data_IF_092958714078
#
_entry.id   IF_092958714078
#
_cell.length_a   1.000
_cell.length_b   1.000
_cell.length_c   1.000
_cell.angle_alpha   90.00
_cell.angle_beta   90.00
_cell.angle_gamma   90.00
#
_symmetry.space_group_name_H-M   'P 1'
#
loop_
_entity.id
_entity.type
_entity.pdbx_description
1 polymer ?
#
# COMPACT_ATOMS: atom_id res chain seq x y z
N UNK A 1 -39.11 36.35 -35.29
CA UNK A 1 -38.56 35.13 -36.25
C UNK A 1 -38.15 34.42 -35.24
N UNK A 2 -38.32 33.21 -34.83
CA UNK A 2 -38.09 32.01 -34.28
C UNK A 2 -38.22 32.18 -32.90
N UNK A 3 -38.79 31.45 -32.02
CA UNK A 3 -39.84 29.85 -32.58
C UNK A 3 -40.27 28.96 -31.18
N UNK A 4 -41.55 28.84 -31.18
CA UNK A 4 -42.29 28.62 -30.01
C UNK A 4 -42.57 27.32 -29.35
N UNK A 5 -43.26 26.38 -28.69
CA UNK A 5 -43.07 25.92 -26.91
C UNK A 5 -43.17 24.73 -27.03
N UNK A 6 -43.15 24.92 -25.83
CA UNK A 6 -43.06 23.22 -24.82
C UNK A 6 -43.99 22.41 -25.54
N UNK A 7 -44.05 21.20 -25.73
CA UNK A 7 -44.79 19.92 -25.55
C UNK A 7 -44.08 18.85 -24.97
N UNK A 8 -44.16 18.92 -23.49
CA UNK A 8 -44.25 17.25 -22.74
C UNK A 8 -43.57 16.17 -23.39
N UNK A 9 -42.71 15.76 -22.50
CA UNK A 9 -42.67 15.07 -21.98
C UNK A 9 -42.73 14.43 -20.87
N UNK A 10 -44.06 13.73 -20.34
CA UNK A 10 -44.93 12.81 -19.31
C UNK A 10 -44.03 12.25 -18.25
N UNK A 11 -43.52 13.72 -17.08
CA UNK A 11 -43.60 12.86 -15.47
C UNK A 11 -44.63 11.83 -14.81
N UNK A 12 -45.63 11.61 -15.57
CA UNK A 12 -46.70 10.27 -15.23
C UNK A 12 -46.65 8.89 -15.57
N UNK A 13 -45.10 8.40 -15.20
CA UNK A 13 -45.27 6.99 -15.30
C UNK A 13 -44.21 6.23 -14.52
N UNK A 14 -43.56 6.85 -13.85
CA UNK A 14 -42.85 6.13 -12.98
C UNK A 14 -42.86 6.39 -11.41
N UNK A 15 -44.28 5.96 -11.60
CA UNK A 15 -45.01 5.90 -9.90
C UNK A 15 -45.92 4.86 -10.57
N UNK A 16 -45.37 3.42 -10.19
CA UNK A 16 -46.17 2.36 -9.93
C UNK A 16 -45.01 1.42 -10.01
N UNK A 17 -43.95 1.31 -9.36
CA UNK A 17 -43.41 -0.13 -9.34
C UNK A 17 -42.01 0.40 -8.12
N UNK A 18 -42.61 0.12 -6.52
CA UNK A 18 -42.22 0.51 -5.54
C UNK A 18 -40.35 0.88 -5.45
N UNK A 19 -39.70 0.44 -6.64
CA UNK A 19 -38.73 0.49 -6.77
C UNK A 19 -37.79 1.12 -7.96
N UNK A 20 -37.54 2.08 -7.47
CA UNK A 20 -36.53 3.14 -8.56
C UNK A 20 -35.11 2.55 -8.52
N UNK A 21 -34.62 1.07 -9.62
CA UNK A 21 -33.15 0.79 -9.20
C UNK A 21 -32.45 1.69 -10.60
N UNK A 22 -32.20 3.27 -9.51
CA UNK A 22 -30.98 3.88 -9.95
C UNK A 22 -29.90 3.38 -9.72
N UNK A 23 -29.30 2.81 -10.97
CA UNK A 23 -27.75 2.13 -11.17
C UNK A 23 -27.17 3.17 -11.25
N UNK A 24 -26.92 3.46 -9.87
CA UNK A 24 -25.89 5.15 -10.01
C UNK A 24 -25.10 4.75 -10.48
N UNK A 25 -24.26 5.24 -11.26
CA UNK A 25 -22.90 4.39 -11.36
C UNK A 25 -21.95 5.62 -10.16
N UNK A 26 -22.02 5.30 -9.19
CA UNK A 26 -20.68 5.19 -8.07
C UNK A 26 -19.95 4.58 -8.70
N UNK A 27 -19.02 5.16 -10.16
CA UNK A 27 -17.46 4.48 -9.53
C UNK A 27 -17.22 5.09 -8.06
N UNK A 28 -17.03 4.17 -7.15
CA UNK A 28 -16.87 4.19 -5.80
C UNK A 28 -15.53 4.50 -5.85
N UNK A 29 -15.48 5.78 -5.07
CA UNK A 29 -14.45 6.72 -4.39
C UNK A 29 -13.24 5.85 -4.05
N UNK A 30 -13.30 4.38 -3.48
CA UNK A 30 -12.62 4.12 -3.03
C UNK A 30 -11.10 4.48 -2.93
N UNK A 31 -10.49 4.61 -2.06
CA UNK A 31 -8.81 4.97 -2.01
C UNK A 31 -8.06 3.63 -2.24
N UNK A 32 -7.48 3.51 -2.89
CA UNK A 32 -6.83 2.37 -3.17
C UNK A 32 -5.13 2.26 -2.47
N UNK A 33 -4.99 0.84 -2.10
CA UNK A 33 -4.17 0.94 -1.49
C UNK A 33 -2.81 0.04 -2.27
N UNK A 34 -1.68 0.60 -2.25
CA UNK A 34 -0.84 0.16 -2.98
C UNK A 34 0.62 -0.17 -1.86
N UNK A 35 1.00 -1.78 -1.87
CA UNK A 35 1.61 -1.92 -0.91
C UNK A 35 3.25 -2.27 -1.95
N UNK A 36 4.26 -1.71 -1.13
CA UNK A 36 5.13 -1.72 -2.20
C UNK A 36 6.35 -2.31 -1.30
N UNK A 37 7.18 -3.57 -1.46
CA UNK A 37 7.54 -4.36 -0.77
C UNK A 37 9.44 -4.21 -1.69
N UNK A 38 10.30 -3.87 -0.67
CA UNK A 38 12.08 -4.18 -1.82
C UNK A 38 12.68 -4.37 -0.36
N UNK A 39 13.74 -5.15 -0.08
CA UNK A 39 15.18 -5.28 0.67
C UNK A 39 15.78 -5.97 0.77
N UNK A 40 16.74 -6.13 1.24
CA UNK A 40 17.46 -7.18 1.35
C UNK A 40 17.67 -8.33 2.84
N UNK A 41 17.39 -9.61 2.63
CA UNK A 41 16.73 -10.48 3.74
C UNK A 41 18.19 -10.78 5.14
N UNK A 42 18.22 -10.37 6.16
CA UNK A 42 18.15 -10.84 6.73
C UNK A 42 18.12 -11.79 8.09
N UNK A 43 18.58 -12.77 8.22
CA UNK A 43 18.73 -13.92 9.70
C UNK A 43 17.96 -14.87 8.96
N UNK A 44 17.28 -16.35 9.22
CA UNK A 44 17.33 -17.56 8.41
C UNK A 44 15.53 -17.38 8.50
N UNK A 45 15.49 -17.77 7.25
CA UNK A 45 14.03 -17.87 6.98
C UNK A 45 13.55 -19.49 7.43
N UNK A 46 12.39 -19.76 8.41
CA UNK A 46 11.08 -18.65 8.19
C UNK A 46 11.32 -16.88 9.28
N UNK A 47 12.06 -17.17 9.92
CA UNK A 47 11.92 -16.27 11.04
C UNK A 47 12.66 -15.03 10.61
N UNK A 48 13.22 -15.22 9.02
CA UNK A 48 14.40 -13.67 8.55
C UNK A 48 13.70 -12.06 8.54
N UNK A 49 14.09 -11.64 8.53
CA UNK A 49 13.73 -9.69 7.77
C UNK A 49 12.80 -9.76 6.67
N UNK A 50 12.98 -10.25 5.91
CA UNK A 50 12.18 -10.29 4.66
C UNK A 50 10.81 -11.01 4.60
N UNK A 51 10.95 -12.16 5.25
CA UNK A 51 9.66 -13.22 5.25
C UNK A 51 8.60 -12.50 6.08
N UNK A 52 9.41 -11.49 7.96
CA UNK A 52 8.32 -10.99 8.07
C UNK A 52 7.79 -9.83 6.83
N UNK A 53 8.13 -8.92 6.78
CA UNK A 53 7.88 -8.24 5.92
C UNK A 53 7.02 -8.36 4.55
N UNK A 54 7.11 -9.70 4.00
CA UNK A 54 6.28 -10.54 3.24
C UNK A 54 5.21 -10.67 4.45
N UNK A 55 5.02 -11.14 5.62
CA UNK A 55 4.07 -11.18 6.21
C UNK A 55 3.62 -9.98 6.70
N UNK A 56 4.02 -9.16 6.98
CA UNK A 56 3.36 -7.62 7.10
C UNK A 56 2.74 -6.93 6.00
N UNK A 57 2.83 -7.57 4.63
CA UNK A 57 2.51 -6.99 3.10
C UNK A 57 1.26 -7.98 3.22
N UNK A 58 0.95 -9.42 3.00
CA UNK A 58 -0.03 -10.18 3.49
C UNK A 58 -1.12 -10.04 4.36
N UNK A 59 -0.59 -9.50 5.96
CA UNK A 59 -1.56 -8.71 6.67
C UNK A 59 -2.35 -7.40 6.33
N UNK A 60 -1.42 -6.61 5.71
CA UNK A 60 -2.17 -5.55 5.30
C UNK A 60 -3.11 -5.13 4.19
N UNK A 61 -2.48 -6.11 3.00
CA UNK A 61 -3.40 -6.09 1.75
C UNK A 61 -4.82 -7.00 2.20
N UNK A 62 -4.86 -8.02 3.35
CA UNK A 62 -5.86 -8.43 3.92
C UNK A 62 -6.88 -7.56 4.52
N UNK A 63 -5.90 -6.58 4.91
CA UNK A 63 -7.12 -5.66 5.96
C UNK A 63 -7.74 -4.98 4.81
N UNK A 64 -6.83 -4.29 3.99
CA UNK A 64 -7.32 -3.33 2.99
C UNK A 64 -8.78 -3.68 2.00
N UNK A 65 -8.36 -5.42 1.83
CA UNK A 65 -9.60 -5.71 1.07
C UNK A 65 -10.82 -6.15 2.04
N UNK A 66 -10.64 -6.27 3.04
CA UNK A 66 -11.34 -6.37 4.05
C UNK A 66 -12.42 -5.11 3.88
N UNK A 67 -11.91 -4.22 4.30
CA UNK A 67 -11.88 -2.60 4.03
C UNK A 67 -12.80 -1.78 3.07
N UNK A 68 -12.54 -2.80 2.02
CA UNK A 68 -12.91 -2.60 0.48
C UNK A 68 -12.35 -1.54 0.01
N UNK A 69 -10.93 -1.75 0.23
CA UNK A 69 -10.09 -0.74 -0.58
C UNK A 69 -9.25 -1.65 -1.39
N UNK A 70 -9.32 -1.14 -2.95
CA UNK A 70 -8.68 -1.94 -4.26
C UNK A 70 -7.05 -2.08 -3.99
N UNK A 71 -6.27 -3.82 -3.85
CA UNK A 71 -5.22 -3.41 -3.40
C UNK A 71 -4.06 -3.92 -4.46
N UNK A 72 -2.61 -2.54 -4.82
CA UNK A 72 -1.84 -3.45 -6.07
C UNK A 72 -0.45 -3.90 -4.65
N UNK A 73 0.20 -4.84 -5.36
CA UNK A 73 1.15 -5.05 -4.63
C UNK A 73 2.57 -4.89 -6.05
N UNK A 74 3.26 -3.96 -5.42
CA UNK A 74 4.32 -3.98 -6.24
C UNK A 74 6.24 -4.70 -5.70
N UNK A 75 6.65 -4.81 -6.42
CA UNK A 75 8.18 -5.88 -5.91
C UNK A 75 9.15 -4.68 -6.84
N UNK A 76 10.67 -5.36 -6.72
CA UNK A 76 11.59 -5.19 -7.95
C UNK A 76 11.08 -5.38 -9.26
N UNK A 77 10.83 -6.85 -9.23
CA UNK A 77 10.65 -7.46 -10.49
C UNK A 77 8.88 -7.84 -10.86
N UNK A 78 8.27 -8.04 -10.43
CA UNK A 78 6.95 -7.94 -10.57
C UNK A 78 5.84 -7.04 -9.50
N UNK A 79 4.71 -7.30 -10.42
CA UNK A 79 3.52 -6.60 -9.53
C UNK A 79 2.81 -7.13 -10.13
N UNK A 80 1.37 -7.13 -8.57
CA UNK A 80 0.00 -7.92 -8.91
C UNK A 80 -1.05 -6.45 -8.78
N UNK A 81 -1.67 -6.44 -10.07
CA UNK A 81 -3.07 -4.99 -9.66
C UNK A 81 -4.41 -5.75 -9.39
N UNK A 82 -5.22 -4.84 -8.87
CA UNK A 82 -6.28 -5.46 -7.75
C UNK A 82 -6.57 -6.69 -7.49
N UNK A 83 -5.51 -6.92 -6.89
CA UNK A 83 -5.45 -8.15 -6.39
C UNK A 83 -6.96 -8.34 -5.12
N UNK A 84 -6.84 -10.18 -5.29
CA UNK A 84 -7.77 -10.44 -4.17
C UNK A 84 -6.81 -11.07 -2.70
N UNK A 85 -7.43 -11.79 -2.21
CA UNK A 85 -6.79 -12.71 -0.87
C UNK A 85 -6.08 -13.70 -1.58
N UNK A 86 -6.29 -14.19 -2.58
CA UNK A 86 -5.97 -15.46 -2.94
C UNK A 86 -4.98 -15.35 -3.83
N UNK A 87 -4.45 -14.28 -4.75
CA UNK A 87 -3.72 -13.44 -5.49
C UNK A 87 -2.54 -12.94 -4.84
N UNK A 88 -3.35 -12.48 -3.57
CA UNK A 88 -1.86 -11.65 -3.22
C UNK A 88 -0.74 -12.65 -2.53
N UNK A 89 -1.30 -13.93 -1.80
CA UNK A 89 -0.79 -15.12 -1.08
C UNK A 89 0.31 -15.47 -2.22
N UNK A 90 -0.41 -16.02 -3.24
CA UNK A 90 0.35 -16.63 -4.39
C UNK A 90 1.30 -15.71 -4.75
N UNK A 91 1.51 -14.40 -4.70
CA UNK A 91 1.79 -13.11 -5.33
C UNK A 91 3.25 -12.84 -4.40
N UNK A 92 2.84 -13.01 -3.21
CA UNK A 92 4.18 -12.40 -1.92
C UNK A 92 4.86 -13.98 -1.80
N UNK A 93 4.29 -14.99 -2.15
CA UNK A 93 5.49 -16.45 -1.71
C UNK A 93 6.60 -16.56 -2.77
N UNK A 94 6.14 -15.92 -4.06
CA UNK A 94 6.81 -16.17 -5.18
C UNK A 94 8.12 -14.82 -4.98
N UNK A 95 7.92 -14.08 -4.28
CA UNK A 95 8.79 -12.87 -3.95
C UNK A 95 10.41 -13.23 -3.76
N UNK A 96 11.47 -12.83 -4.21
CA UNK A 96 12.81 -12.97 -3.70
C UNK A 96 13.08 -11.46 -3.36
N UNK A 97 13.59 -11.97 -1.82
CA UNK A 97 14.81 -10.78 -1.70
C UNK A 97 15.50 -9.93 -2.09
N UNK A 98 15.50 -8.67 -2.96
CA UNK A 98 15.94 -7.53 -3.83
C UNK A 98 16.03 -6.36 -3.03
N UNK A 99 17.18 -5.96 -3.14
CA UNK A 99 17.79 -4.49 -2.28
C UNK A 99 17.88 -3.31 -3.26
N UNK A 100 16.34 -3.61 -4.06
CA UNK A 100 16.23 -1.95 -4.45
C UNK A 100 15.34 -1.10 -4.41
N UNK A 101 16.19 0.34 -4.20
CA UNK A 101 15.20 1.88 -3.98
C UNK A 101 14.08 1.20 -3.90
N UNK A 102 13.34 2.24 -3.21
CA UNK A 102 12.06 2.15 -2.75
C UNK A 102 11.62 3.19 -4.17
N UNK A 103 12.32 4.58 -3.92
CA UNK A 103 11.74 5.54 -4.98
C UNK A 103 11.13 5.27 -6.49
N UNK A 104 11.94 4.33 -6.80
CA UNK A 104 11.62 4.09 -8.65
C UNK A 104 10.20 3.51 -8.34
N UNK A 105 10.25 2.53 -7.62
CA UNK A 105 8.82 1.58 -7.29
C UNK A 105 7.61 2.55 -6.63
N UNK A 106 8.39 3.54 -5.78
CA UNK A 106 6.99 4.53 -5.47
C UNK A 106 6.13 5.32 -6.94
N UNK A 107 7.56 5.82 -7.82
CA UNK A 107 7.00 6.39 -8.57
C UNK A 107 5.90 5.75 -10.10
N UNK A 108 6.61 4.38 -9.93
CA UNK A 108 5.52 3.32 -10.68
C UNK A 108 4.10 3.18 -9.90
N UNK A 109 4.32 3.23 -9.07
CA UNK A 109 2.88 3.07 -8.10
C UNK A 109 2.08 3.80 -7.81
N UNK A 110 2.63 5.49 -7.79
CA UNK A 110 1.92 7.01 -8.24
C UNK A 110 1.70 6.71 -9.48
N UNK A 111 1.75 6.58 -10.61
CA UNK A 111 1.75 6.63 -11.96
C UNK A 111 -0.27 6.07 -12.02
N UNK A 112 -0.71 5.05 -11.27
CA UNK A 112 -1.66 4.18 -11.61
C UNK A 112 -2.79 4.92 -10.33
N UNK A 113 -2.29 5.37 -9.43
CA UNK A 113 -2.98 6.18 -8.58
C UNK A 113 -4.07 7.41 -8.54
N UNK A 114 -5.49 7.90 -8.46
CA UNK A 114 -6.38 8.94 -7.99
C UNK A 114 -4.91 9.49 -7.20
N UNK A 115 -4.88 10.89 -7.00
CA UNK A 115 -4.72 11.55 -5.87
C UNK A 115 -5.54 11.48 -4.66
N UNK A 116 -4.73 10.95 -3.36
CA UNK A 116 -5.28 10.71 -2.22
C UNK A 116 -5.45 9.46 -1.97
N UNK A 117 -4.58 8.11 -3.05
CA UNK A 117 -4.05 6.69 -2.63
C UNK A 117 -3.40 6.84 -1.68
N UNK A 118 -3.23 5.70 -0.71
CA UNK A 118 -2.43 4.89 0.38
C UNK A 118 -1.06 4.44 -0.12
N UNK A 119 -0.10 4.60 -0.41
CA UNK A 119 1.27 3.62 -0.36
C UNK A 119 1.90 3.39 0.78
N UNK A 120 2.11 1.55 0.62
CA UNK A 120 2.67 1.13 2.34
C UNK A 120 4.08 0.23 1.83
N UNK A 121 5.39 1.55 1.92
CA UNK A 121 6.09 0.80 1.93
C UNK A 121 6.80 -0.19 2.98
N UNK A 122 7.55 -1.29 2.33
CA UNK A 122 7.90 -2.48 3.46
C UNK A 122 9.23 -2.03 2.75
N UNK A 123 10.33 -2.40 3.44
CA UNK A 123 11.89 -2.74 3.51
C UNK A 123 12.35 -3.07 4.54
N UNK A 124 13.67 -3.95 4.45
CA UNK A 124 14.94 -3.78 5.69
C UNK A 124 14.84 -2.61 6.01
N UNK A 125 15.78 -2.37 7.54
CA UNK A 125 15.84 -0.78 7.17
C UNK A 125 17.44 -1.14 7.31
N UNK A 126 18.79 -1.95 6.94
CA UNK A 126 19.73 -2.20 5.84
C UNK A 126 19.30 -2.19 4.83
N UNK A 127 20.47 -1.90 3.82
CA UNK A 127 20.40 -1.94 2.45
C UNK A 127 20.24 -0.69 1.52
N UNK A 128 20.25 -0.84 0.45
CA UNK A 128 20.03 0.33 -0.71
C UNK A 128 18.24 0.54 -0.47
N UNK A 129 17.07 -0.20 -0.47
CA UNK A 129 16.14 -0.18 -0.08
C UNK A 129 15.83 1.16 1.03
N UNK A 130 16.45 0.07 2.59
CA UNK A 130 16.08 1.00 3.60
C UNK A 130 16.80 2.79 3.66
N UNK A 131 18.05 2.24 2.93
CA UNK A 131 18.76 3.94 3.39
C UNK A 131 17.88 4.81 2.05
N UNK A 132 17.13 4.54 1.34
CA UNK A 132 15.80 5.28 0.09
C UNK A 132 14.63 5.61 0.93
N UNK A 133 13.89 4.73 2.20
CA UNK A 133 12.77 5.10 2.64
C UNK A 133 12.77 6.38 2.73
N UNK A 134 13.43 7.32 3.22
CA UNK A 134 13.19 8.81 3.60
C UNK A 134 12.81 9.43 2.44
N UNK A 135 13.39 9.40 1.36
CA UNK A 135 13.51 9.74 -0.03
C UNK A 135 12.10 9.03 -0.74
N UNK A 136 11.53 8.02 -0.72
CA UNK A 136 10.90 7.46 -1.33
C UNK A 136 9.30 8.10 -0.73
N UNK A 137 9.26 7.85 0.82
CA UNK A 137 8.02 8.61 1.52
C UNK A 137 7.94 9.97 1.32
N UNK A 138 9.28 10.42 0.86
CA UNK A 138 8.82 12.16 0.18
C UNK A 138 8.58 11.97 -1.05
N UNK A 139 9.01 11.35 -1.68
CA UNK A 139 8.18 11.11 -3.34
C UNK A 139 6.67 10.74 -3.50
N UNK A 140 6.31 9.99 -2.49
CA UNK A 140 5.43 9.35 -2.71
C UNK A 140 4.16 10.53 -1.97
N UNK A 141 4.65 11.29 -1.24
CA UNK A 141 3.59 12.17 -0.93
C UNK A 141 4.10 13.95 -1.75
N UNK A 142 4.60 13.90 -2.14
CA UNK A 142 4.79 14.58 -3.55
C UNK A 142 3.87 14.26 -4.34
N UNK A 143 3.78 13.16 -4.93
CA UNK A 143 2.49 12.93 -5.80
C UNK A 143 0.88 12.42 -5.71
N UNK A 144 1.06 13.56 -4.38
CA UNK A 144 -0.05 13.23 -3.57
C UNK A 144 -0.43 12.36 -2.87
N UNK A 145 -0.12 11.45 -2.35
CA UNK A 145 0.04 9.90 -1.87
C UNK A 145 -0.14 10.23 -0.56
N UNK A 146 -0.85 9.10 0.39
CA UNK A 146 -0.50 9.06 1.74
C UNK A 146 0.88 7.83 1.82
N UNK A 147 2.05 7.97 2.47
CA UNK A 147 2.88 7.31 2.43
C UNK A 147 2.34 6.79 4.20
N UNK A 148 2.98 5.57 3.98
CA UNK A 148 3.31 4.44 5.60
C UNK A 148 4.55 4.14 5.13
N UNK A 149 5.11 4.09 6.01
CA UNK A 149 6.63 2.76 6.24
C UNK A 149 6.31 1.85 7.05
N UNK A 150 7.07 0.49 6.54
CA UNK A 150 6.83 -0.51 7.81
C UNK A 150 8.42 -0.76 7.52
N UNK A 151 9.11 -0.67 8.38
CA UNK A 151 10.94 -1.58 7.96
C UNK A 151 11.41 -2.13 9.53
N UNK A 152 11.78 -3.25 8.58
CA UNK A 152 12.50 -4.44 9.83
C UNK A 152 13.63 -3.85 10.20
N UNK A 153 14.21 -3.81 11.61
CA UNK A 153 15.33 -3.29 11.96
C UNK A 153 15.98 -4.35 12.32
N UNK A 154 16.26 -4.66 10.58
CA UNK A 154 17.74 -5.77 10.29
C UNK A 154 19.08 -6.43 11.11
N UNK A 155 18.97 -5.23 11.84
CA UNK A 155 19.98 -5.30 12.94
C UNK A 155 19.60 -6.27 14.43
N UNK A 156 18.46 -6.89 14.62
CA UNK A 156 17.78 -7.61 15.27
C UNK A 156 17.93 -8.88 14.69
N UNK A 157 17.78 -9.13 13.80
CA UNK A 157 17.87 -10.93 12.92
C UNK A 157 19.26 -10.94 13.42
N UNK A 158 20.22 -10.64 13.38
CA UNK A 158 22.19 -10.08 13.74
C UNK A 158 22.47 -10.10 15.18
N UNK A 159 21.22 -10.28 16.24
CA UNK A 159 21.81 -10.24 17.70
C UNK A 159 22.04 -8.74 18.03
N UNK A 160 21.64 -7.75 17.82
CA UNK A 160 21.58 -6.29 17.84
C UNK A 160 20.90 -5.61 17.64
N UNK A 161 19.63 -4.73 18.62
CA UNK A 161 18.48 -3.80 18.44
C UNK A 161 19.32 -2.28 17.92
N UNK A 162 20.21 -2.63 16.55
CA UNK A 162 20.32 -1.17 16.58
C UNK A 162 19.15 -0.19 15.04
N UNK A 163 18.92 1.12 15.50
CA UNK A 163 17.82 1.83 14.42
C UNK A 163 18.99 2.86 13.97
N UNK A 164 18.77 2.67 12.87
CA UNK A 164 19.58 3.10 11.22
C UNK A 164 19.43 4.70 11.88
N UNK A 165 20.51 5.67 11.56
CA UNK A 165 20.22 7.18 11.77
C UNK A 165 18.83 7.68 10.74
N UNK A 166 18.54 6.95 9.98
CA UNK A 166 17.75 7.61 8.92
C UNK A 166 16.10 7.65 9.55
N UNK A 167 16.09 7.04 10.73
CA UNK A 167 14.47 7.08 11.17
C UNK A 167 14.58 8.04 12.04
N UNK A 168 15.10 9.00 12.42
CA UNK A 168 14.89 10.50 12.88
C UNK A 168 15.20 11.43 11.69
N UNK A 169 15.30 11.33 10.28
CA UNK A 169 14.82 11.92 9.48
C UNK A 169 14.08 12.82 9.32
N UNK A 170 14.45 14.23 8.81
CA UNK A 170 13.43 15.33 8.46
C UNK A 170 12.14 15.13 7.65
N UNK A 171 12.48 13.86 6.55
CA UNK A 171 11.95 14.07 5.41
C UNK A 171 10.11 12.72 5.92
N UNK A 172 10.75 12.03 6.97
CA UNK A 172 9.68 11.32 8.00
C UNK A 172 8.91 12.05 8.74
N UNK A 173 7.42 12.02 8.70
CA UNK A 173 6.74 12.58 9.56
C UNK A 173 6.05 11.66 10.50
N UNK A 174 5.87 12.22 11.85
CA UNK A 174 4.75 11.52 12.59
C UNK A 174 4.01 10.29 12.15
N UNK A 175 4.15 9.40 12.96
CA UNK A 175 3.34 8.12 12.52
C UNK A 175 3.48 7.56 10.57
N UNK A 176 4.39 8.43 10.42
CA UNK A 176 4.45 7.48 9.20
C UNK A 176 5.58 6.56 8.48
N UNK A 177 6.20 6.37 9.93
CA UNK A 177 7.24 5.07 9.80
C UNK A 177 6.78 4.21 11.09
N UNK A 178 6.33 2.84 11.04
CA UNK A 178 6.45 1.60 11.81
C UNK A 178 7.61 1.22 11.67
N UNK A 179 8.12 0.66 13.06
CA UNK A 179 9.16 -0.34 12.97
C UNK A 179 9.01 -1.49 13.63
N UNK A 180 9.42 -2.82 12.84
CA UNK A 180 9.21 -4.22 13.43
C UNK A 180 10.40 -4.75 13.38
N UNK A 181 10.74 -5.67 14.36
CA UNK A 181 11.86 -6.07 15.04
C UNK A 181 11.55 -7.79 15.35
N UNK A 182 12.96 -8.23 15.39
CA UNK A 182 12.81 -9.96 15.86
C UNK A 182 12.50 -10.36 17.39
N UNK A 183 11.72 -10.98 17.39
CA UNK A 183 10.95 -11.19 19.08
C UNK A 183 9.92 -10.19 19.13
N UNK A 184 9.67 -9.67 18.52
CA UNK A 184 8.33 -8.17 18.63
C UNK A 184 7.13 -9.14 18.05
N UNK A 185 5.94 -8.94 18.86
CA UNK A 185 4.55 -9.26 18.33
C UNK A 185 4.26 -8.50 16.89
N UNK A 186 4.15 -8.83 16.25
CA UNK A 186 3.93 -8.42 14.64
C UNK A 186 2.97 -7.60 14.54
N UNK A 187 1.58 -8.70 15.17
CA UNK A 187 0.55 -7.98 15.07
C UNK A 187 0.19 -6.48 15.91
N UNK A 188 1.04 -6.28 17.37
CA UNK A 188 0.93 -5.16 17.89
C UNK A 188 2.03 -3.97 17.16
N UNK A 189 2.73 -4.23 16.49
CA UNK A 189 3.76 -3.34 15.63
C UNK A 189 3.09 -2.81 14.54
N UNK A 190 1.87 -3.26 14.01
CA UNK A 190 0.90 -2.49 12.48
C UNK A 190 -0.28 -2.10 13.57
N UNK A 191 -0.15 -2.40 15.19
CA UNK A 191 -1.30 -1.45 15.62
C UNK A 191 -2.51 -2.00 15.09
N UNK A 192 -2.86 -3.63 15.41
CA UNK A 192 -3.99 -4.57 14.61
C UNK A 192 -4.62 -5.27 16.03
#
# INVERSE_FOLDING_TARGET
RKGDPLRAVHWRSAARAGRLIVREYEEDLQTRVTVVISGRDWGEPPESAFEWLVSAAASIARYALKAGHPVDLIGPEARLTDANHTTSLDWLARLAPVDEPLTPLVRRASQRMNRRGTIVLLTSSAGRAGADLPAAVHAGRAAGTRPVAVAALASSWVGKLEEPKWVTSPQLRRGELLTIAKGKDLKKCLGA
#
